data_IF_818308882539
#
_entry.id   IF_818308882539
#
_cell.length_a   1.000
_cell.length_b   1.000
_cell.length_c   1.000
_cell.angle_alpha   90.00
_cell.angle_beta   90.00
_cell.angle_gamma   90.00
#
_symmetry.space_group_name_H-M   'P 1'
#
loop_
_entity.id
_entity.type
_entity.pdbx_description
1 polymer ?
#
# COMPACT_ATOMS: atom_id res chain seq x y z
N UNK A 1 -26.23 9.06 15.19
CA UNK A 1 -25.61 10.57 14.71
C UNK A 1 -26.75 11.59 15.65
N UNK A 2 -25.82 12.33 16.36
CA UNK A 2 -26.41 13.59 17.52
C UNK A 2 -26.73 14.51 16.67
N UNK A 3 -27.62 15.06 15.96
CA UNK A 3 -27.55 16.94 15.68
C UNK A 3 -26.42 17.36 15.76
N UNK A 4 -26.01 18.26 15.33
CA UNK A 4 -24.67 19.26 15.35
C UNK A 4 -23.12 18.56 15.47
N UNK A 5 -23.25 17.61 15.82
CA UNK A 5 -21.29 17.11 16.53
C UNK A 5 -21.26 16.11 15.24
N UNK A 6 -21.61 15.78 14.55
CA UNK A 6 -21.23 14.89 13.37
C UNK A 6 -21.40 15.27 11.99
N UNK A 7 -19.93 15.29 11.53
CA UNK A 7 -19.57 15.57 9.65
C UNK A 7 -20.61 14.86 9.05
N UNK A 8 -20.95 15.52 7.98
CA UNK A 8 -22.00 15.00 7.04
C UNK A 8 -21.57 13.38 6.76
N UNK A 9 -21.79 12.28 6.47
CA UNK A 9 -21.17 11.20 6.32
C UNK A 9 -21.95 10.71 4.74
N UNK A 10 -21.22 10.50 3.71
CA UNK A 10 -21.41 10.04 2.13
C UNK A 10 -20.83 9.24 1.71
N UNK A 11 -21.48 9.18 0.28
CA UNK A 11 -20.73 7.92 -0.83
C UNK A 11 -19.28 8.59 -1.34
N UNK A 12 -18.45 7.81 -0.75
CA UNK A 12 -17.21 8.67 -1.28
C UNK A 12 -16.18 7.57 -2.46
N UNK A 13 -15.55 8.45 -3.27
CA UNK A 13 -15.22 7.13 -4.60
C UNK A 13 -13.40 7.22 -4.25
N UNK A 14 -12.61 6.75 -3.92
CA UNK A 14 -11.50 6.16 -3.76
C UNK A 14 -11.16 5.73 -5.08
N UNK A 15 -10.04 6.59 -5.30
CA UNK A 15 -9.01 6.47 -6.18
C UNK A 15 -7.93 5.81 -6.35
N UNK A 16 -7.58 4.40 -6.41
CA UNK A 16 -5.83 3.94 -6.51
C UNK A 16 -5.05 4.59 -7.65
N UNK A 17 -3.74 4.45 -7.72
CA UNK A 17 -2.73 5.10 -8.34
C UNK A 17 -2.82 3.75 -9.07
N UNK A 18 -3.36 2.69 -8.79
CA UNK A 18 -3.12 1.46 -9.13
C UNK A 18 -4.36 1.00 -10.10
N UNK A 19 -5.08 2.23 -10.58
CA UNK A 19 -6.39 2.34 -11.59
C UNK A 19 -7.69 1.72 -10.60
N UNK A 20 -7.78 1.05 -9.65
CA UNK A 20 -8.76 0.86 -9.32
C UNK A 20 -9.75 1.73 -8.47
N UNK A 21 -10.97 2.18 -8.88
CA UNK A 21 -11.40 2.74 -7.94
C UNK A 21 -12.30 2.01 -6.97
N UNK A 22 -12.98 2.28 -6.06
CA UNK A 22 -14.00 1.74 -4.80
C UNK A 22 -15.02 2.59 -4.40
N UNK A 23 -16.37 2.44 -4.30
CA UNK A 23 -17.17 3.17 -3.42
C UNK A 23 -16.87 3.02 -1.82
N UNK A 24 -16.41 3.53 -0.77
CA UNK A 24 -16.87 3.88 0.35
C UNK A 24 -17.40 4.70 1.14
N UNK A 25 -18.09 4.87 2.02
CA UNK A 25 -18.66 5.75 2.75
C UNK A 25 -17.20 6.74 3.71
N UNK A 26 -17.72 7.86 3.43
CA UNK A 26 -16.56 9.26 3.90
C UNK A 26 -16.81 10.45 4.19
N UNK A 27 -16.46 11.23 5.32
CA UNK A 27 -17.01 12.38 4.93
C UNK A 27 -16.45 13.35 4.04
N UNK A 28 -15.29 12.96 3.22
CA UNK A 28 -14.83 13.51 2.05
C UNK A 28 -15.30 12.91 0.62
N UNK A 29 -15.82 13.65 -0.38
CA UNK A 29 -16.55 13.05 -1.63
C UNK A 29 -15.61 11.91 -2.70
N UNK A 30 -14.36 12.59 -2.25
CA UNK A 30 -13.23 12.12 -3.44
C UNK A 30 -11.49 11.59 -2.50
N UNK A 31 -11.32 10.35 -2.40
CA UNK A 31 -10.11 10.16 -1.73
C UNK A 31 -9.14 9.82 -2.52
N UNK A 32 -7.99 10.08 -2.79
CA UNK A 32 -6.89 9.96 -4.07
C UNK A 32 -5.60 8.94 -2.99
N UNK A 33 -5.57 7.62 -3.19
CA UNK A 33 -4.70 6.57 -2.67
C UNK A 33 -3.69 6.26 -3.24
N UNK A 34 -2.28 5.88 -3.01
CA UNK A 34 -1.27 5.44 -3.66
C UNK A 34 -0.81 4.06 -3.77
N UNK A 35 -1.87 3.49 -2.64
CA UNK A 35 -1.37 1.81 -2.43
C UNK A 35 -3.12 1.12 -2.04
N UNK A 36 -3.79 0.49 -2.21
CA UNK A 36 -5.35 -0.32 -2.25
C UNK A 36 -4.76 -1.38 -1.36
N UNK A 37 -5.89 -2.24 -1.37
CA UNK A 37 -5.31 -4.06 -1.02
C UNK A 37 -5.46 -4.55 -2.11
N UNK A 38 -5.81 -4.09 -3.87
CA UNK A 38 -5.44 -4.72 -4.70
C UNK A 38 -3.92 -4.69 -4.98
N UNK A 39 -3.06 -3.68 -4.62
CA UNK A 39 -1.97 -3.41 -4.96
C UNK A 39 -0.81 -3.41 -3.74
N UNK A 40 -1.03 -3.20 -2.66
CA UNK A 40 0.00 -3.78 -1.10
C UNK A 40 0.50 -4.74 -1.90
N UNK A 41 2.05 -4.80 -1.57
CA UNK A 41 2.96 -6.12 -1.82
C UNK A 41 2.41 -7.02 -0.35
N UNK A 42 1.84 -6.59 0.72
CA UNK A 42 1.14 -7.42 1.80
C UNK A 42 -0.10 -8.48 1.26
N UNK A 43 -1.18 -7.63 0.84
CA UNK A 43 -2.15 -8.62 0.06
C UNK A 43 -1.87 -9.05 -1.56
N UNK A 44 -0.70 -8.76 -1.92
CA UNK A 44 -0.79 -9.58 -3.14
C UNK A 44 0.42 -10.78 -2.85
N UNK A 45 0.89 -11.35 -1.76
CA UNK A 45 1.47 -11.84 -1.88
C UNK A 45 3.22 -11.82 -2.22
N UNK A 46 3.41 -11.15 -2.98
CA UNK A 46 4.45 -10.48 -3.90
C UNK A 46 5.68 -10.41 -2.46
N UNK A 47 5.53 -10.13 -1.62
CA UNK A 47 7.32 -9.81 -0.83
C UNK A 47 8.07 -9.64 -1.83
N UNK A 48 8.70 -9.03 -2.05
CA UNK A 48 10.07 -8.54 -2.69
C UNK A 48 11.04 -8.90 -1.73
N UNK A 49 11.60 -10.35 -2.27
CA UNK A 49 12.56 -10.54 -1.27
C UNK A 49 13.85 -10.06 -1.55
N UNK A 50 14.30 -9.06 -0.60
CA UNK A 50 15.76 -8.76 -0.30
C UNK A 50 16.58 -10.22 -0.61
N UNK A 51 16.88 -10.20 -1.96
CA UNK A 51 17.22 -11.52 -2.08
C UNK A 51 18.86 -11.30 -1.08
N UNK A 52 18.68 -12.42 -0.54
CA UNK A 52 19.54 -13.28 0.18
C UNK A 52 21.28 -13.16 -0.01
N UNK A 53 20.83 -13.41 -1.22
CA UNK A 53 22.21 -13.79 -2.33
C UNK A 53 23.27 -12.52 -2.60
N UNK A 54 22.97 -11.23 -2.32
CA UNK A 54 24.04 -9.90 -2.37
C UNK A 54 24.33 -9.93 -0.31
N UNK A 55 24.00 -10.77 0.27
CA UNK A 55 25.17 -10.53 1.73
C UNK A 55 26.16 -11.74 1.79
N UNK A 56 26.03 -12.95 0.38
CA UNK A 56 26.83 -13.84 0.74
C UNK A 56 27.83 -13.31 -0.45
N UNK A 57 27.78 -12.28 -1.50
CA UNK A 57 28.47 -11.93 -2.66
C UNK A 57 29.03 -10.75 -1.77
N UNK A 58 28.79 -10.07 -0.73
CA UNK A 58 29.19 -9.24 -0.05
C UNK A 58 30.21 -9.62 1.02
N UNK A 59 29.82 -10.70 1.39
CA UNK A 59 30.66 -11.94 2.55
C UNK A 59 32.12 -12.19 1.71
N UNK A 60 31.85 -12.66 0.38
CA UNK A 60 33.03 -13.55 -0.01
C UNK A 60 33.46 -12.24 -0.75
N UNK A 61 33.25 -11.03 -1.74
CA UNK A 61 33.88 -10.11 -1.51
C UNK A 61 35.18 -9.23 -0.45
N UNK A 62 34.54 -9.54 0.98
CA UNK A 62 35.18 -8.66 2.05
C UNK A 62 36.41 -10.00 2.41
N UNK A 63 36.06 -11.50 2.22
CA UNK A 63 36.83 -11.96 3.02
C UNK A 63 38.13 -13.03 1.77
N UNK A 64 37.84 -12.26 0.75
CA UNK A 64 38.86 -13.17 -0.59
C UNK A 64 39.34 -14.52 -0.82
N UNK A 65 37.93 -15.11 -0.23
CA UNK A 65 38.15 -16.49 -0.97
C UNK A 65 37.10 -16.96 -1.86
N UNK A 66 38.59 -17.14 -2.62
CA UNK A 66 38.05 -17.92 -4.00
C UNK A 66 37.88 -19.22 -4.23
#
# INVERSE_FOLDING_TARGET
>A
MKKDIHPPYGKAIVKCACGNTFETASTKKEIHVDICSSCHPYYTGKQKFIDSAGRIEKFNKKYNRK
#
